data_IF_104390948683
#
_entry.id   IF_104390948683
#
_cell.length_a   1.000
_cell.length_b   1.000
_cell.length_c   1.000
_cell.angle_alpha   90.00
_cell.angle_beta   90.00
_cell.angle_gamma   90.00
#
_symmetry.space_group_name_H-M   'P 1'
#
loop_
_entity.id
_entity.type
_entity.pdbx_description
1 polymer ?
#
# COMPACT_ATOMS: atom_id res chain seq x y z
N UNK A 1 20.11 -4.76 -3.14
CA UNK A 1 20.08 -5.03 -1.83
C UNK A 1 19.96 -6.58 -1.61
N UNK A 2 20.42 -7.65 -0.95
CA UNK A 2 20.44 -8.72 -0.77
C UNK A 2 19.07 -9.48 -0.19
N UNK A 3 18.32 -10.31 -0.54
CA UNK A 3 17.32 -11.15 -0.36
C UNK A 3 17.15 -11.17 1.17
N UNK A 4 18.06 -11.81 2.14
CA UNK A 4 17.85 -11.42 3.50
C UNK A 4 18.16 -10.49 3.62
N UNK A 5 18.14 -9.45 3.44
CA UNK A 5 17.98 -7.78 4.24
C UNK A 5 16.70 -7.35 4.26
N UNK A 6 16.38 -7.53 2.52
CA UNK A 6 14.65 -7.63 2.28
C UNK A 6 13.69 -7.79 3.14
N UNK A 7 14.05 -9.04 3.93
CA UNK A 7 13.53 -9.86 4.60
C UNK A 7 12.81 -9.58 5.89
N UNK A 8 14.25 -9.19 6.49
CA UNK A 8 14.64 -8.61 7.99
C UNK A 8 13.53 -7.27 8.03
N UNK A 9 14.07 -6.35 7.02
CA UNK A 9 13.62 -5.29 6.87
C UNK A 9 12.12 -5.69 6.96
N UNK A 10 11.13 -6.00 6.01
CA UNK A 10 9.70 -6.31 5.67
C UNK A 10 8.93 -6.81 7.18
N UNK A 11 10.24 -7.77 7.70
CA UNK A 11 9.14 -8.15 9.03
C UNK A 11 9.55 -7.16 10.04
N UNK A 12 10.65 -6.16 9.94
CA UNK A 12 10.45 -5.03 11.22
C UNK A 12 9.03 -4.30 10.86
N UNK A 13 8.88 -3.77 9.45
CA UNK A 13 8.00 -3.18 9.25
C UNK A 13 6.59 -3.92 9.53
N UNK A 14 6.14 -5.04 8.85
CA UNK A 14 4.87 -5.54 9.86
C UNK A 14 5.08 -5.56 11.14
N UNK A 15 5.96 -5.53 12.14
CA UNK A 15 6.04 -5.15 13.31
C UNK A 15 5.68 -4.09 13.63
N UNK A 16 6.08 -3.17 13.44
CA UNK A 16 5.85 -1.23 13.45
C UNK A 16 4.49 -1.51 13.06
N UNK A 17 3.90 -1.91 11.90
CA UNK A 17 2.25 -1.97 11.46
C UNK A 17 1.46 -2.78 12.51
N UNK A 18 2.17 -3.72 13.52
CA UNK A 18 1.03 -4.15 14.32
C UNK A 18 1.04 -3.34 15.78
N UNK A 19 2.08 -2.59 15.84
CA UNK A 19 2.23 -1.73 17.03
C UNK A 19 1.34 -0.46 16.92
N UNK A 20 1.30 0.08 15.40
CA UNK A 20 0.19 1.21 14.90
C UNK A 20 -0.98 0.67 14.90
N UNK A 21 -1.36 -0.32 14.92
CA UNK A 21 -2.89 -1.02 14.44
C UNK A 21 -3.18 -1.22 16.12
N UNK A 22 -2.27 -1.88 16.93
CA UNK A 22 -2.26 -2.05 18.36
C UNK A 22 -3.00 -0.73 19.28
N UNK A 23 -2.26 0.61 18.70
CA UNK A 23 -2.63 1.71 19.34
C UNK A 23 -3.92 2.19 18.77
N UNK A 24 -4.02 2.01 17.67
CA UNK A 24 -5.34 2.54 16.88
C UNK A 24 -6.74 1.92 17.13
N UNK A 25 -6.52 0.64 17.90
CA UNK A 25 -7.17 -0.52 18.42
C UNK A 25 -7.62 0.46 20.08
N UNK A 26 -6.72 0.51 20.52
CA UNK A 26 -6.86 1.02 21.89
C UNK A 26 -7.86 2.07 22.23
N UNK A 27 -7.84 3.08 20.59
CA UNK A 27 -8.62 4.21 21.29
C UNK A 27 -10.30 4.06 19.87
N UNK A 28 -10.09 3.01 19.31
CA UNK A 28 -11.46 3.06 18.17
C UNK A 28 -12.05 2.33 19.20
N UNK A 29 -11.32 1.12 19.74
CA UNK A 29 -12.64 -0.38 20.10
C UNK A 29 -12.29 -1.31 19.28
N UNK A 30 -12.12 -1.10 17.38
CA UNK A 30 -12.21 -2.01 16.44
C UNK A 30 -11.16 -2.26 16.02
N UNK A 31 -11.28 -3.71 15.67
CA UNK A 31 -10.18 -4.54 15.34
C UNK A 31 -10.04 -4.57 13.53
N UNK A 32 -11.24 -4.26 12.82
CA UNK A 32 -10.79 -3.79 11.68
C UNK A 32 -9.92 -2.54 11.38
N UNK A 33 -10.30 -1.67 12.11
CA UNK A 33 -9.66 -0.34 12.20
C UNK A 33 -7.74 -0.36 12.08
N UNK A 34 -7.98 -1.59 12.84
CA UNK A 34 -5.75 -2.09 13.15
C UNK A 34 -6.05 -2.81 11.85
N UNK A 35 -6.67 -3.53 11.51
CA UNK A 35 -6.16 -4.25 10.28
C UNK A 35 -6.29 -3.53 9.21
N UNK A 36 -6.80 -2.28 8.89
CA UNK A 36 -6.81 -1.30 7.69
C UNK A 36 -5.81 -0.61 7.60
N UNK A 37 -4.99 -0.15 8.88
CA UNK A 37 -3.38 0.68 9.83
C UNK A 37 -2.27 -0.31 8.95
N UNK A 38 -2.71 -1.77 9.16
CA UNK A 38 -1.49 -2.85 9.07
C UNK A 38 -1.39 -2.48 7.51
N UNK A 39 -2.66 -2.35 6.90
CA UNK A 39 -2.45 -3.07 5.56
C UNK A 39 -1.96 -1.65 4.90
N UNK A 40 -2.61 -0.38 5.29
CA UNK A 40 -2.45 1.12 5.33
C UNK A 40 -0.29 0.63 4.71
N UNK A 41 0.04 0.28 5.97
CA UNK A 41 1.32 0.57 6.23
C UNK A 41 2.42 -0.53 5.68
N UNK A 42 2.28 -1.40 5.13
CA UNK A 42 2.49 -2.82 4.21
C UNK A 42 2.53 -2.39 3.13
N UNK A 43 1.41 -1.82 2.59
CA UNK A 43 1.23 -1.53 1.11
C UNK A 43 2.00 -0.13 0.95
N UNK A 44 2.49 0.99 1.60
CA UNK A 44 2.89 1.99 1.45
C UNK A 44 4.92 1.37 1.43
N UNK A 45 4.91 0.58 2.46
CA UNK A 45 6.22 0.01 2.14
C UNK A 45 6.71 -0.71 1.08
N UNK A 46 5.47 -1.95 0.62
CA UNK A 46 5.81 -2.57 -1.12
C UNK A 46 5.95 -1.69 -2.12
N UNK A 47 5.23 -0.16 -1.99
CA UNK A 47 5.37 0.68 -3.14
C UNK A 47 6.35 1.37 -2.85
N UNK A 48 6.93 1.43 -1.58
CA UNK A 48 8.45 2.06 -1.74
C UNK A 48 10.03 1.40 -1.60
N UNK A 49 9.72 -0.44 -1.71
CA UNK A 49 10.24 -0.97 -2.18
C UNK A 49 10.64 -1.29 -3.68
N UNK A 50 9.60 -0.96 -4.40
CA UNK A 50 10.21 -0.70 -5.78
C UNK A 50 11.26 -0.28 -6.15
N UNK A 51 11.75 1.16 -5.64
CA UNK A 51 12.83 2.06 -5.75
C UNK A 51 13.92 0.84 -5.76
N UNK A 52 13.81 -0.13 -5.18
CA UNK A 52 15.27 -0.89 -4.91
C UNK A 52 14.89 -2.42 -5.85
N UNK A 53 13.78 -2.42 -6.32
CA UNK A 53 13.66 -3.87 -6.96
C UNK A 53 14.07 -3.48 -8.09
N UNK A 54 15.54 -3.50 -8.94
CA UNK A 54 15.51 -3.21 -10.33
C UNK A 54 15.35 -4.79 -11.12
N UNK A 55 14.73 -4.85 -12.12
CA UNK A 55 14.64 -5.85 -12.66
C UNK A 55 14.28 -5.95 -14.30
N UNK A 56 15.24 -6.73 -14.98
CA UNK A 56 15.71 -6.46 -16.27
C UNK A 56 14.19 -6.21 -17.36
N UNK A 57 14.61 -5.59 -19.08
CA UNK A 57 13.80 -5.59 -19.86
C UNK A 57 13.20 -7.05 -19.99
N UNK A 58 12.43 -7.89 -19.62
CA UNK A 58 11.42 -8.77 -20.07
C UNK A 58 10.13 -8.19 -20.90
N UNK A 59 9.83 -8.59 -21.48
CA UNK A 59 8.12 -8.40 -22.27
C UNK A 59 7.16 -8.34 -20.83
N UNK A 60 7.03 -7.58 -20.31
CA UNK A 60 5.50 -7.12 -18.93
C UNK A 60 6.60 -5.56 -18.63
N UNK A 61 5.40 -5.39 -17.58
CA UNK A 61 5.67 -4.03 -16.66
C UNK A 61 6.85 -4.74 -15.25
N UNK A 62 7.86 -3.72 -15.17
CA UNK A 62 8.84 -4.68 -13.95
C UNK A 62 8.58 -4.80 -13.10
N UNK A 63 9.87 -5.50 -12.13
CA UNK A 63 9.32 -6.07 -11.15
C UNK A 63 9.13 -4.61 -9.87
N UNK A 64 9.95 -3.61 -10.34
CA UNK A 64 9.69 -2.09 -9.84
C UNK A 64 8.19 -1.61 -10.02
N UNK A 65 7.88 -1.57 -11.25
CA UNK A 65 6.57 -1.34 -11.53
C UNK A 65 5.32 -2.06 -10.77
N UNK A 66 5.44 -3.40 -10.59
CA UNK A 66 4.45 -4.23 -10.43
C UNK A 66 4.55 -4.02 -8.55
N UNK A 67 5.44 -3.78 -8.02
CA UNK A 67 6.00 -3.42 -6.37
C UNK A 67 4.94 -2.24 -6.17
N UNK A 68 5.25 -1.22 -7.31
CA UNK A 68 4.70 0.51 -6.94
C UNK A 68 2.78 -0.07 -7.11
N UNK A 69 2.18 -0.01 -8.26
CA UNK A 69 0.92 -0.64 -8.39
C UNK A 69 0.79 -1.53 -7.24
N UNK A 70 1.15 -2.52 -6.82
CA UNK A 70 0.93 -3.28 -6.09
C UNK A 70 0.47 -2.75 -4.69
N UNK A 71 1.78 -1.89 -4.10
CA UNK A 71 1.78 -1.38 -3.05
C UNK A 71 0.74 -0.19 -2.80
N UNK A 72 0.80 0.67 -3.78
CA UNK A 72 -0.24 1.91 -3.27
C UNK A 72 -1.82 1.47 -3.45
N UNK A 73 -2.46 0.28 -4.39
CA UNK A 73 -3.27 -0.29 -4.56
C UNK A 73 -3.87 -0.68 -2.82
N UNK A 74 -2.69 -1.27 -2.16
CA UNK A 74 -3.07 -2.61 -0.97
C UNK A 74 -3.14 -1.38 0.15
N UNK A 75 -1.93 -0.05 -0.25
CA UNK A 75 -2.28 0.80 0.87
C UNK A 75 -3.61 1.68 0.65
N UNK A 76 -4.26 1.99 -0.69
CA UNK A 76 -5.51 2.47 -0.53
C UNK A 76 -6.34 1.77 -0.36
N UNK A 77 -6.42 0.16 -0.38
CA UNK A 77 -7.77 -0.67 0.11
C UNK A 77 -7.69 -0.45 1.40
N UNK A 78 -6.70 -0.25 2.26
CA UNK A 78 -6.53 -0.33 3.67
C UNK A 78 -7.02 2.05 3.70
N UNK A 79 -6.58 2.42 3.08
CA UNK A 79 -7.16 4.36 3.79
C UNK A 79 -8.89 3.57 3.28
N UNK A 80 -9.00 3.07 1.81
CA UNK A 80 -10.70 2.96 1.73
C UNK A 80 -11.54 2.54 3.18
N UNK A 81 -11.23 0.70 3.36
CA UNK A 81 -11.66 0.52 4.52
C UNK A 81 -11.77 1.10 5.82
N UNK A 82 -10.34 2.16 6.39
CA UNK A 82 -10.16 2.95 7.17
C UNK A 82 -11.58 4.04 7.10
N UNK A 83 -11.26 4.59 6.10
CA UNK A 83 -12.28 5.90 6.36
C UNK A 83 -14.01 5.16 5.94
N UNK A 84 -13.83 4.47 5.46
CA UNK A 84 -15.27 3.63 5.70
C UNK A 84 -15.96 3.24 7.16
N UNK A 85 -15.19 2.74 7.86
CA UNK A 85 -15.11 2.40 9.22
C UNK A 85 -15.50 3.58 10.06
N UNK A 86 -14.56 4.91 10.03
CA UNK A 86 -15.33 6.18 10.55
C UNK A 86 -16.30 6.75 9.69
N UNK A 87 -16.78 6.91 8.77
CA UNK A 87 -17.78 7.73 7.82
C UNK A 87 -19.40 7.04 7.61
N UNK A 88 -19.04 5.34 7.64
CA UNK A 88 -20.12 4.22 7.34
C UNK A 88 -20.69 4.79 6.06
N UNK A 89 -20.23 5.59 5.39
CA UNK A 89 -20.41 6.53 3.91
C UNK A 89 -19.88 5.58 2.78
N UNK A 90 -20.53 4.79 2.51
CA UNK A 90 -20.43 3.72 1.19
C UNK A 90 -20.08 4.55 -0.22
N UNK A 91 -21.15 5.55 -0.15
CA UNK A 91 -20.17 6.54 -1.77
C UNK A 91 -19.02 7.43 -1.77
N UNK A 92 -18.63 7.69 -0.90
CA UNK A 92 -17.33 8.58 -0.40
C UNK A 92 -16.26 7.22 -0.28
N UNK A 93 -16.34 6.27 0.67
CA UNK A 93 -15.70 4.61 0.09
C UNK A 93 -15.36 4.45 -1.33
N UNK A 94 -16.64 4.49 -2.30
CA UNK A 94 -16.17 4.25 -3.64
C UNK A 94 -15.79 5.04 -4.32
N UNK A 95 -15.54 6.61 -4.20
CA UNK A 95 -15.41 7.43 -4.48
C UNK A 95 -13.91 7.62 -4.05
N UNK A 96 -13.47 7.31 -3.02
CA UNK A 96 -11.84 7.52 -2.90
C UNK A 96 -11.09 6.37 -3.31
N UNK A 97 -11.89 5.18 -3.16
CA UNK A 97 -11.33 3.86 -3.87
C UNK A 97 -11.38 4.24 -5.31
N UNK A 98 -11.88 4.82 -6.29
CA UNK A 98 -11.69 5.51 -7.90
C UNK A 98 -10.64 6.42 -7.65
N UNK A 99 -10.51 7.38 -6.84
CA UNK A 99 -9.67 7.97 -7.23
C UNK A 99 -8.23 7.87 -7.29
N UNK A 100 -7.61 6.56 -5.74
CA UNK A 100 -6.98 6.13 -5.87
C UNK A 100 -6.23 5.35 -7.11
N UNK A 101 -7.44 4.36 -7.49
CA UNK A 101 -6.79 4.07 -8.61
C UNK A 101 -6.58 4.40 -9.37
N UNK A 102 -7.54 5.70 -10.18
CA UNK A 102 -6.78 6.59 -11.08
C UNK A 102 -5.73 7.35 -10.95
N UNK A 103 -5.25 7.74 -9.81
CA UNK A 103 -3.65 8.34 -9.21
C UNK A 103 -2.89 6.90 -9.87
N UNK A 104 -3.14 5.67 -9.62
CA UNK A 104 -2.44 4.48 -9.79
C UNK A 104 -2.06 4.84 -11.53
N UNK A 105 -2.93 4.82 -12.39
CA UNK A 105 -3.12 5.09 -13.72
C UNK A 105 -2.52 5.86 -14.28
N UNK A 106 -2.19 7.21 -13.62
CA UNK A 106 -1.55 8.50 -14.21
C UNK A 106 -0.40 7.99 -13.34
N UNK A 107 0.20 7.73 -12.63
CA UNK A 107 1.63 7.45 -12.16
C UNK A 107 2.44 6.21 -12.80
N UNK A 108 1.22 5.05 -13.50
CA UNK A 108 1.88 4.43 -14.59
C UNK A 108 2.09 5.15 -15.91
N UNK A 109 1.27 5.92 -16.35
CA UNK A 109 1.40 6.95 -17.58
C UNK A 109 2.46 7.89 -17.64
N UNK A 110 2.83 8.62 -16.53
CA UNK A 110 3.62 9.20 -16.46
C UNK A 110 5.29 8.62 -16.29
N UNK A 111 5.22 7.23 -15.60
CA UNK A 111 6.61 6.16 -15.93
C UNK A 111 6.92 5.72 -17.69
N UNK A 112 5.36 5.53 -17.56
CA UNK A 112 5.92 4.71 -19.34
C UNK A 112 6.27 5.60 -20.33
N UNK A 113 5.71 6.95 -20.09
CA UNK A 113 5.77 8.38 -21.16
C UNK A 113 7.46 8.70 -21.12
N UNK A 114 8.21 8.02 -20.63
CA UNK A 114 9.91 7.95 -20.86
C UNK A 114 10.36 6.88 -21.45
N UNK A 115 9.81 6.07 -22.18
CA UNK A 115 10.65 5.08 -23.00
C UNK A 115 10.13 5.65 -24.31
#
# INVERSE_FOLDING_TARGET
MNTRTMGAISAGVLLLAVVLGIILYVVTGDALDALWIVTIVFGIYIAATSLFKNGENGFGPSNGDAALVGGILLAGIGVTGLLHGFLGNVLLTVAVFIAIVAAVVIVMAVKNRKV
#
